data_IF_393440541174
#
_entry.id   IF_393440541174
#
_cell.length_a   1.000
_cell.length_b   1.000
_cell.length_c   1.000
_cell.angle_alpha   90.00
_cell.angle_beta   90.00
_cell.angle_gamma   90.00
#
_symmetry.space_group_name_H-M   'P 1'
#
loop_
_entity.id
_entity.type
_entity.pdbx_description
1 polymer ?
#
# COMPACT_ATOMS: atom_id res chain seq x y z
N UNK A 1 28.31 -21.21 9.69
CA UNK A 1 26.85 -20.98 9.34
C UNK A 1 27.40 -20.84 7.61
N UNK A 2 26.73 -21.98 6.83
CA UNK A 2 26.08 -21.01 5.83
C UNK A 2 25.40 -20.15 5.28
N UNK A 3 25.96 -19.05 4.35
CA UNK A 3 25.16 -18.15 3.66
C UNK A 3 24.88 -19.25 2.80
N UNK A 4 22.93 -19.35 2.99
CA UNK A 4 21.90 -19.37 1.76
C UNK A 4 21.85 -18.67 1.11
N UNK A 5 22.39 -18.88 -0.58
CA UNK A 5 22.75 -17.46 -1.54
C UNK A 5 21.15 -17.36 -1.92
N UNK A 6 20.67 -16.31 -1.76
CA UNK A 6 19.00 -16.25 -1.90
C UNK A 6 18.97 -16.32 -3.69
N UNK A 7 18.16 -16.37 -3.83
CA UNK A 7 17.07 -16.74 -5.55
C UNK A 7 17.80 -15.49 -6.60
N UNK A 8 17.95 -14.06 -5.38
CA UNK A 8 17.63 -13.05 -7.03
C UNK A 8 19.50 -12.63 -7.03
N UNK A 9 20.21 -13.16 -5.49
CA UNK A 9 21.93 -13.16 -5.66
C UNK A 9 22.13 -13.81 -6.55
N UNK A 10 21.35 -15.41 -7.02
CA UNK A 10 22.49 -15.91 -8.33
C UNK A 10 21.86 -15.43 -9.53
N UNK A 11 20.45 -14.89 -9.44
CA UNK A 11 19.77 -14.64 -11.03
C UNK A 11 21.01 -13.34 -11.07
N UNK A 12 21.12 -12.74 -10.57
CA UNK A 12 22.00 -11.26 -10.64
C UNK A 12 23.29 -11.49 -10.92
N UNK A 13 24.02 -12.40 -10.10
CA UNK A 13 25.29 -13.19 -10.74
C UNK A 13 25.50 -13.76 -11.88
N UNK A 14 24.01 -14.57 -12.32
CA UNK A 14 23.76 -14.95 -13.49
C UNK A 14 23.25 -14.12 -14.80
N UNK A 15 23.35 -12.76 -14.80
CA UNK A 15 22.79 -11.75 -15.16
C UNK A 15 23.86 -11.03 -15.52
N UNK A 16 24.54 -10.82 -14.39
CA UNK A 16 25.89 -9.95 -14.57
C UNK A 16 27.13 -11.01 -15.15
N UNK A 17 26.82 -12.24 -15.12
CA UNK A 17 28.13 -13.14 -16.32
C UNK A 17 27.54 -12.82 -17.64
N UNK A 18 26.61 -12.16 -18.21
CA UNK A 18 26.08 -12.23 -19.22
C UNK A 18 26.29 -13.62 -20.19
N UNK A 19 25.75 -14.70 -19.58
CA UNK A 19 25.51 -15.67 -20.19
C UNK A 19 24.09 -15.83 -20.55
N UNK A 20 24.52 -15.40 -22.07
CA UNK A 20 22.73 -16.03 -22.98
C UNK A 20 22.91 -17.34 -22.96
N UNK A 21 21.97 -17.86 -22.88
CA UNK A 21 21.48 -19.89 -22.69
C UNK A 21 22.16 -20.45 -24.21
N UNK A 22 23.88 -20.21 -24.10
CA UNK A 22 24.42 -20.99 -24.97
C UNK A 22 24.16 -22.81 -24.81
N UNK A 23 23.74 -23.42 -26.33
CA UNK A 23 23.64 -24.41 -25.62
C UNK A 23 25.26 -25.63 -26.06
N UNK A 24 25.47 -25.78 -24.74
CA UNK A 24 26.83 -26.97 -24.48
C UNK A 24 26.25 -27.76 -25.18
N UNK A 25 26.82 -28.03 -26.40
CA UNK A 25 27.25 -29.60 -26.79
C UNK A 25 28.17 -30.58 -26.04
N UNK A 26 27.88 -31.14 -25.51
CA UNK A 26 28.59 -32.14 -24.23
C UNK A 26 29.86 -32.42 -25.43
N UNK A 27 31.12 -32.77 -24.84
CA UNK A 27 31.66 -33.63 -25.48
C UNK A 27 32.29 -34.68 -24.28
N UNK A 28 32.29 -35.87 -24.33
CA UNK A 28 32.93 -36.84 -23.16
C UNK A 28 34.36 -37.38 -23.93
N UNK A 29 35.19 -38.21 -22.33
CA UNK A 29 36.11 -38.63 -23.14
C UNK A 29 36.12 -40.13 -23.44
N UNK A 30 36.82 -40.53 -24.14
CA UNK A 30 37.29 -42.11 -24.45
C UNK A 30 37.48 -42.71 -23.30
N UNK A 31 36.70 -43.88 -22.99
CA UNK A 31 37.32 -45.66 -22.83
C UNK A 31 36.88 -46.49 -23.76
N UNK A 32 37.64 -47.48 -24.03
CA UNK A 32 37.89 -48.23 -24.99
C UNK A 32 37.60 -49.60 -24.97
N UNK A 33 36.60 -50.41 -26.00
CA UNK A 33 36.76 -51.94 -26.22
C UNK A 33 36.37 -52.54 -25.49
N UNK A 34 35.23 -53.61 -26.23
CA UNK A 34 35.04 -54.16 -27.24
C UNK A 34 33.33 -55.19 -26.71
N UNK A 35 33.17 -56.32 -27.76
CA UNK A 35 31.51 -55.80 -28.70
C UNK A 35 30.55 -57.27 -27.82
N UNK A 36 29.25 -57.23 -28.53
CA UNK A 36 28.23 -57.82 -28.79
C UNK A 36 27.02 -57.27 -28.35
N UNK A 37 26.51 -56.74 -29.72
CA UNK A 37 25.30 -57.53 -31.01
C UNK A 37 24.01 -57.84 -30.12
N UNK A 38 22.82 -57.26 -31.01
CA UNK A 38 22.46 -56.95 -32.13
C UNK A 38 20.82 -55.97 -31.55
N UNK A 39 20.43 -54.93 -32.11
CA UNK A 39 19.32 -54.54 -32.99
C UNK A 39 17.77 -54.59 -32.52
N UNK A 40 16.73 -53.56 -32.07
CA UNK A 40 16.10 -53.26 -33.02
C UNK A 40 15.29 -51.93 -32.67
N UNK A 41 15.82 -51.13 -33.34
CA UNK A 41 15.04 -49.67 -34.28
C UNK A 41 13.61 -48.58 -33.19
N UNK A 42 14.04 -47.46 -33.26
CA UNK A 42 13.88 -46.67 -34.12
C UNK A 42 12.76 -46.13 -34.12
N UNK A 43 12.71 -44.73 -34.29
CA UNK A 43 13.13 -43.65 -34.28
C UNK A 43 12.16 -42.04 -34.21
N UNK A 44 12.85 -41.28 -33.49
CA UNK A 44 12.65 -39.61 -34.30
C UNK A 44 11.39 -39.00 -34.16
N UNK A 45 10.82 -38.15 -32.83
CA UNK A 45 11.36 -36.29 -33.02
C UNK A 45 11.04 -35.48 -34.26
N UNK A 46 10.78 -34.46 -33.91
CA UNK A 46 10.40 -33.43 -32.60
C UNK A 46 9.62 -32.22 -33.14
N UNK A 47 8.88 -31.33 -32.64
CA UNK A 47 8.45 -30.06 -32.94
C UNK A 47 8.24 -29.57 -31.89
N UNK A 48 8.96 -27.97 -31.50
CA UNK A 48 8.21 -27.25 -30.14
C UNK A 48 6.96 -26.23 -30.96
N UNK A 49 6.49 -25.79 -30.03
CA UNK A 49 5.88 -24.44 -29.91
C UNK A 49 4.84 -24.11 -28.34
N UNK A 50 5.14 -23.19 -28.00
CA UNK A 50 4.80 -21.40 -27.83
C UNK A 50 3.20 -21.94 -27.27
N UNK A 51 3.28 -21.23 -26.20
CA UNK A 51 2.08 -20.94 -24.77
C UNK A 51 0.62 -20.75 -26.01
N UNK A 52 -0.43 -21.52 -24.83
CA UNK A 52 -1.88 -20.78 -24.79
C UNK A 52 -2.46 -21.33 -23.62
N UNK A 53 -3.74 -20.16 -23.33
CA UNK A 53 -4.46 -20.45 -22.37
C UNK A 53 -6.08 -20.89 -22.66
N UNK A 54 -6.42 -21.97 -21.90
CA UNK A 54 -7.61 -21.75 -21.86
C UNK A 54 -8.16 -23.11 -20.89
N UNK A 55 -8.56 -22.42 -19.67
CA UNK A 55 -9.86 -23.69 -19.05
C UNK A 55 -10.80 -22.60 -18.77
N UNK A 56 -12.09 -23.66 -19.86
CA UNK A 56 -13.35 -23.28 -20.17
C UNK A 56 -13.97 -23.56 -18.19
N UNK A 57 -14.77 -22.42 -18.61
CA UNK A 57 -16.16 -22.14 -17.38
C UNK A 57 -16.67 -22.81 -17.87
N UNK A 58 -17.82 -24.15 -17.29
CA UNK A 58 -19.15 -24.66 -17.46
C UNK A 58 -20.30 -24.23 -18.03
N UNK A 59 -20.82 -24.62 -19.16
CA UNK A 59 -21.71 -23.78 -19.97
C UNK A 59 -22.97 -23.92 -19.07
N UNK A 60 -23.59 -22.92 -19.88
CA UNK A 60 -25.53 -22.49 -18.90
C UNK A 60 -25.74 -23.03 -20.34
N UNK A 61 -26.51 -24.59 -19.76
CA UNK A 61 -27.98 -24.70 -20.60
C UNK A 61 -28.52 -25.09 -19.92
N UNK A 62 -29.06 -25.09 -18.72
CA UNK A 62 -30.64 -25.80 -18.43
C UNK A 62 -31.52 -24.97 -17.23
N UNK A 63 -32.82 -24.82 -17.92
CA UNK A 63 -33.88 -24.68 -17.08
C UNK A 63 -33.88 -22.88 -17.19
N UNK A 64 -34.94 -22.69 -18.20
CA UNK A 64 -36.33 -21.60 -18.43
C UNK A 64 -37.62 -22.11 -17.59
N UNK A 65 -37.63 -21.69 -16.43
CA UNK A 65 -39.21 -21.23 -16.63
C UNK A 65 -39.24 -20.41 -14.94
N UNK A 66 -39.75 -19.30 -14.80
CA UNK A 66 -40.17 -18.74 -13.73
C UNK A 66 -39.49 -17.40 -13.45
N UNK A 67 -40.39 -16.39 -14.39
CA UNK A 67 -41.14 -15.19 -13.21
C UNK A 67 -40.23 -13.93 -12.75
N UNK A 68 -40.27 -12.61 -13.65
CA UNK A 68 -39.49 -11.28 -13.32
C UNK A 68 -39.80 -10.76 -12.11
N UNK A 69 -38.91 -10.50 -11.16
CA UNK A 69 -38.96 -9.08 -10.96
C UNK A 69 -37.53 -8.47 -10.81
N UNK A 70 -37.70 -7.25 -10.94
CA UNK A 70 -36.35 -6.65 -11.71
C UNK A 70 -35.65 -5.91 -11.25
N UNK A 71 -33.93 -5.62 -11.66
CA UNK A 71 -33.18 -4.95 -11.64
C UNK A 71 -32.90 -4.68 -9.83
N UNK A 72 -31.73 -4.82 -9.60
CA UNK A 72 -30.74 -4.09 -7.89
C UNK A 72 -29.36 -3.95 -9.26
N UNK A 73 -29.01 -3.40 -9.56
CA UNK A 73 -27.55 -3.19 -10.21
C UNK A 73 -26.34 -2.93 -9.56
N UNK A 74 -25.88 -3.98 -9.00
CA UNK A 74 -24.40 -4.05 -8.60
C UNK A 74 -23.78 -2.32 -8.02
N UNK A 75 -24.44 -2.16 -6.39
CA UNK A 75 -24.05 -1.37 -5.62
C UNK A 75 -22.67 -1.94 -5.11
N UNK A 76 -21.33 -1.19 -5.38
CA UNK A 76 -20.38 -1.59 -5.31
C UNK A 76 -20.11 -1.01 -3.84
N UNK A 77 -19.80 -1.68 -2.91
CA UNK A 77 -19.21 -1.08 -1.40
C UNK A 77 -17.94 -1.00 -1.51
N UNK A 78 -17.95 0.56 -0.98
CA UNK A 78 -17.13 1.08 -0.55
C UNK A 78 -16.21 0.50 0.58
N UNK A 79 -14.53 1.13 1.06
CA UNK A 79 -14.36 0.85 2.74
C UNK A 79 -15.49 1.30 3.78
N UNK A 80 -15.88 2.89 3.16
CA UNK A 80 -17.08 3.49 4.14
C UNK A 80 -17.93 2.05 4.82
N UNK A 81 -18.59 1.57 3.49
CA UNK A 81 -19.63 0.53 3.60
C UNK A 81 -19.23 -0.83 3.98
N UNK A 82 -17.88 -1.04 4.10
CA UNK A 82 -17.29 -2.22 4.55
C UNK A 82 -17.32 -1.89 5.79
N UNK A 83 -16.55 -0.86 6.62
CA UNK A 83 -16.56 -0.33 7.97
C UNK A 83 -18.02 -0.44 8.85
N UNK A 84 -18.95 -0.33 7.62
CA UNK A 84 -20.44 -0.27 8.41
C UNK A 84 -20.92 -1.43 8.62
N UNK A 85 -21.21 -2.06 7.22
CA UNK A 85 -21.71 -3.91 7.75
C UNK A 85 -20.64 -4.33 7.98
N UNK A 86 -19.47 -4.62 8.23
CA UNK A 86 -18.80 -5.90 8.63
C UNK A 86 -18.24 -5.42 10.53
N UNK A 87 -18.33 -3.88 10.91
CA UNK A 87 -18.50 -3.54 12.15
C UNK A 87 -19.63 -2.77 13.04
N UNK A 88 -20.41 -2.52 12.28
CA UNK A 88 -21.72 -1.81 12.79
C UNK A 88 -22.63 -3.56 13.63
N UNK A 89 -22.08 -4.76 12.68
CA UNK A 89 -22.77 -5.74 13.40
C UNK A 89 -21.97 -6.21 14.26
N UNK A 90 -22.67 -6.12 15.99
CA UNK A 90 -22.19 -7.04 17.06
C UNK A 90 -22.09 -8.34 16.74
N UNK A 91 -20.74 -8.69 16.87
CA UNK A 91 -20.95 -9.95 16.19
C UNK A 91 -22.40 -11.04 17.49
N UNK A 92 -22.61 -11.46 16.33
CA UNK A 92 -23.99 -11.71 16.76
C UNK A 92 -24.13 -13.25 17.41
N UNK A 93 -24.26 -13.41 18.79
CA UNK A 93 -23.53 -15.16 19.88
C UNK A 93 -24.99 -15.58 19.54
N UNK A 94 -26.00 -15.62 18.26
CA UNK A 94 -27.12 -16.54 17.92
C UNK A 94 -26.07 -17.51 17.56
N UNK A 95 -25.64 -18.61 18.30
CA UNK A 95 -25.62 -20.29 18.01
C UNK A 95 -24.91 -20.88 19.00
N UNK A 96 -25.35 -20.26 20.34
CA UNK A 96 -24.86 -20.92 21.45
C UNK A 96 -25.15 -22.50 22.12
N UNK A 97 -25.87 -22.73 20.64
CA UNK A 97 -26.80 -24.39 20.96
C UNK A 97 -27.15 -24.90 19.55
N UNK A 98 -25.33 -25.36 19.29
CA UNK A 98 -25.55 -25.88 18.01
C UNK A 98 -24.46 -26.94 18.92
N UNK A 99 -24.92 -28.62 18.30
CA UNK A 99 -23.91 -29.57 19.33
C UNK A 99 -22.78 -29.20 19.45
N UNK A 100 -21.67 -30.56 20.09
CA UNK A 100 -20.27 -30.59 19.77
C UNK A 100 -20.09 -30.89 18.32
N UNK A 101 -19.62 -29.85 17.69
CA UNK A 101 -19.12 -30.31 16.10
C UNK A 101 -19.22 -29.30 14.87
N UNK A 102 -20.07 -27.88 15.35
CA UNK A 102 -19.95 -26.63 13.96
C UNK A 102 -20.17 -25.32 15.18
N UNK A 103 -18.84 -24.85 15.00
CA UNK A 103 -19.11 -22.99 15.46
C UNK A 103 -17.75 -22.68 15.38
N UNK A 104 -16.24 -23.67 15.30
CA UNK A 104 -15.39 -22.82 15.99
C UNK A 104 -14.70 -22.39 14.18
N UNK A 105 -15.79 -22.67 13.35
CA UNK A 105 -14.70 -21.86 12.16
C UNK A 105 -15.42 -20.61 11.69
N UNK A 106 -16.50 -20.38 11.87
CA UNK A 106 -17.56 -18.79 11.28
C UNK A 106 -16.55 -17.63 12.13
N UNK A 107 -16.37 -17.38 13.55
CA UNK A 107 -15.71 -16.98 14.18
C UNK A 107 -13.99 -16.21 13.87
N UNK A 108 -13.31 -18.07 13.53
CA UNK A 108 -12.16 -17.65 12.72
C UNK A 108 -12.14 -16.85 11.60
N UNK A 109 -12.83 -16.85 11.06
CA UNK A 109 -13.28 -16.48 9.27
C UNK A 109 -13.56 -14.94 9.51
N UNK A 110 -14.04 -14.61 10.73
CA UNK A 110 -14.24 -12.80 10.82
C UNK A 110 -13.28 -12.45 11.71
N UNK A 111 -12.73 -12.99 12.42
CA UNK A 111 -11.50 -12.65 12.38
C UNK A 111 -10.18 -12.37 11.61
N UNK A 112 -9.75 -13.08 10.80
CA UNK A 112 -9.24 -12.81 9.69
C UNK A 112 -9.54 -12.00 8.97
N UNK A 113 -10.79 -11.80 8.62
CA UNK A 113 -11.06 -10.65 7.80
C UNK A 113 -10.73 -9.36 8.51
N UNK A 114 -10.61 -9.36 9.79
CA UNK A 114 -10.69 -8.54 10.64
C UNK A 114 -9.09 -7.46 10.14
N UNK A 115 -8.57 -8.76 10.81
CA UNK A 115 -7.08 -8.59 10.92
C UNK A 115 -6.74 -8.26 9.49
N UNK A 116 -6.81 -9.16 8.72
CA UNK A 116 -6.33 -8.70 7.15
C UNK A 116 -7.00 -7.28 6.45
N UNK A 117 -8.01 -7.16 6.61
CA UNK A 117 -8.77 -5.55 6.83
C UNK A 117 -7.99 -4.50 6.73
N UNK A 118 -7.37 -4.60 8.40
CA UNK A 118 -6.61 -3.74 9.24
C UNK A 118 -5.46 -3.72 8.73
N UNK A 119 -4.81 -4.08 8.95
CA UNK A 119 -3.07 -4.78 9.15
C UNK A 119 -2.72 -5.32 7.38
N UNK A 120 -3.50 -5.46 6.31
CA UNK A 120 -3.53 -5.92 5.11
C UNK A 120 -2.38 -4.79 4.29
N UNK A 121 -2.74 -3.48 3.95
CA UNK A 121 -2.15 -2.92 3.74
C UNK A 121 -2.79 -1.34 3.68
N UNK A 122 -2.59 -1.28 5.18
CA UNK A 122 -2.74 0.48 5.60
C UNK A 122 -2.06 1.31 5.16
N UNK A 123 -2.77 2.91 4.57
CA UNK A 123 -1.64 3.57 3.50
C UNK A 123 -1.33 5.01 4.76
N UNK A 124 0.09 5.07 4.50
CA UNK A 124 0.35 6.72 5.26
C UNK A 124 -0.62 7.75 4.53
N UNK A 125 -0.50 9.02 6.21
CA UNK A 125 -1.35 10.25 5.81
C UNK A 125 -1.58 10.74 4.73
N UNK A 126 -0.43 10.82 4.11
CA UNK A 126 0.29 11.99 2.84
C UNK A 126 0.58 11.27 1.92
N UNK A 127 0.61 12.15 0.93
CA UNK A 127 1.39 11.57 -0.23
C UNK A 127 2.93 11.48 -0.20
N UNK A 128 4.11 10.72 -0.27
CA UNK A 128 5.09 11.27 -0.38
C UNK A 128 5.90 11.82 -1.23
N UNK A 129 6.14 12.97 -1.53
CA UNK A 129 6.88 14.58 -2.76
C UNK A 129 8.65 13.57 -3.27
N UNK A 130 8.41 12.81 -3.39
CA UNK A 130 9.72 12.18 -3.96
C UNK A 130 10.65 12.89 -5.43
N UNK A 131 9.72 13.40 -5.79
CA UNK A 131 10.47 14.82 -7.07
C UNK A 131 11.20 15.76 -6.66
N UNK A 132 11.01 16.18 -5.33
CA UNK A 132 11.55 17.57 -4.79
C UNK A 132 12.73 16.83 -4.01
N UNK A 133 14.03 17.56 -4.35
CA UNK A 133 15.06 17.09 -3.25
C UNK A 133 15.02 17.41 -2.30
N UNK A 134 15.27 16.73 -1.21
CA UNK A 134 14.67 16.94 0.37
C UNK A 134 15.72 18.49 0.82
N UNK A 135 14.70 19.37 1.63
CA UNK A 135 14.77 20.64 1.38
C UNK A 135 16.39 20.98 2.43
N UNK A 136 17.30 21.23 1.77
CA UNK A 136 18.56 21.73 2.05
C UNK A 136 18.43 22.77 3.07
N UNK A 137 18.90 22.00 4.29
CA UNK A 137 18.71 23.03 5.80
C UNK A 137 18.84 24.21 5.59
N UNK A 138 17.54 25.17 5.57
CA UNK A 138 18.36 26.28 5.73
C UNK A 138 17.54 26.80 7.40
N UNK A 139 19.13 27.45 7.92
CA UNK A 139 19.02 27.32 9.67
C UNK A 139 18.00 28.83 9.52
N UNK A 140 17.85 29.88 8.32
CA UNK A 140 17.01 31.42 8.46
C UNK A 140 15.78 31.13 7.81
N UNK A 141 14.63 31.49 9.13
CA UNK A 141 13.56 31.92 9.05
C UNK A 141 12.53 30.47 9.05
N UNK A 142 13.28 29.62 9.27
CA UNK A 142 12.58 28.55 9.45
C UNK A 142 12.39 27.94 10.78
N UNK A 143 10.90 27.55 11.24
CA UNK A 143 10.78 27.24 12.66
C UNK A 143 11.67 26.06 13.33
N UNK A 144 12.20 26.30 14.71
CA UNK A 144 12.98 25.34 14.95
C UNK A 144 12.80 23.80 14.85
N UNK A 145 11.13 23.44 15.12
CA UNK A 145 10.54 21.82 15.00
C UNK A 145 11.14 21.74 13.52
N UNK A 146 10.85 22.29 12.36
CA UNK A 146 10.90 22.03 11.06
C UNK A 146 12.66 22.06 10.60
N UNK A 147 13.17 22.89 11.41
CA UNK A 147 15.07 22.82 10.71
C UNK A 147 15.59 21.21 11.57
N UNK A 148 14.96 21.33 13.20
CA UNK A 148 15.33 20.18 13.95
C UNK A 148 14.87 19.04 13.08
N UNK A 149 13.44 18.76 12.60
CA UNK A 149 12.83 18.16 11.51
C UNK A 149 14.27 17.45 10.46
N UNK A 150 14.09 18.26 9.82
CA UNK A 150 15.42 17.98 8.56
C UNK A 150 16.64 17.87 9.07
N UNK A 151 17.04 18.18 9.95
CA UNK A 151 18.28 17.90 10.63
C UNK A 151 18.30 16.35 10.78
N UNK A 152 17.16 15.52 11.80
CA UNK A 152 17.19 14.38 11.98
C UNK A 152 16.79 13.07 10.63
N UNK A 153 16.44 13.63 10.00
CA UNK A 153 16.05 13.31 8.67
C UNK A 153 17.65 13.01 7.43
N UNK A 154 18.32 14.24 7.76
CA UNK A 154 19.33 13.74 7.38
C UNK A 154 20.37 13.04 8.31
N UNK A 155 20.45 12.48 9.23
CA UNK A 155 21.27 11.79 9.92
C UNK A 155 20.57 10.38 9.58
N UNK A 156 19.46 10.08 9.45
CA UNK A 156 18.51 9.08 9.19
C UNK A 156 18.82 8.39 7.89
N UNK A 157 18.82 9.56 6.96
CA UNK A 157 19.25 9.27 5.32
C UNK A 157 20.57 8.71 5.51
N UNK A 158 21.82 9.02 6.02
CA UNK A 158 23.01 8.84 6.40
C UNK A 158 23.65 7.84 6.77
N UNK A 159 22.48 7.42 8.11
CA UNK A 159 22.34 6.09 8.79
C UNK A 159 22.00 4.76 7.95
N UNK A 160 20.85 5.14 7.19
CA UNK A 160 20.36 4.47 6.24
C UNK A 160 21.03 3.54 4.74
N UNK A 161 22.45 4.34 4.53
CA UNK A 161 23.08 4.29 3.64
C UNK A 161 23.44 5.44 2.75
N UNK A 162 23.38 6.58 2.88
CA UNK A 162 23.36 8.05 1.99
C UNK A 162 22.43 7.91 0.58
N UNK A 163 22.13 9.58 0.57
CA UNK A 163 21.46 10.28 -0.09
C UNK A 163 21.52 9.31 -1.81
N UNK A 164 22.99 9.59 -1.68
CA UNK A 164 22.90 8.95 -3.15
C UNK A 164 22.92 7.22 -3.47
N UNK A 165 23.69 6.72 -2.72
CA UNK A 165 23.24 5.01 -2.73
C UNK A 165 21.54 5.12 -2.91
N UNK A 166 20.82 5.86 -2.03
CA UNK A 166 19.36 5.45 -2.13
C UNK A 166 18.58 5.56 -3.28
N UNK A 167 18.95 6.88 -3.55
CA UNK A 167 18.72 7.59 -5.04
C UNK A 167 19.04 6.80 -6.37
N UNK A 168 20.33 5.57 -6.00
CA UNK A 168 20.58 4.92 -7.26
C UNK A 168 19.51 3.65 -7.08
N UNK A 169 18.74 3.54 -6.13
CA UNK A 169 18.08 2.18 -6.19
C UNK A 169 16.61 2.78 -6.99
N UNK A 170 16.05 1.94 -8.06
CA UNK A 170 15.12 1.81 -9.19
C UNK A 170 14.09 1.43 -8.45
N UNK A 171 13.78 0.08 -8.17
CA UNK A 171 13.22 -0.87 -7.72
C UNK A 171 14.07 -1.77 -6.31
N UNK A 172 12.65 -2.67 -5.79
CA UNK A 172 13.02 -3.05 -4.86
C UNK A 172 11.84 -4.36 -4.52
N UNK A 173 12.80 -5.79 -3.89
CA UNK A 173 11.56 -6.99 -3.34
C UNK A 173 11.99 -7.13 -1.84
N UNK A 174 10.94 -7.22 -1.29
CA UNK A 174 11.30 -7.84 0.59
C UNK A 174 10.18 -9.04 0.01
N UNK A 175 10.86 -10.25 1.16
CA UNK A 175 9.25 -11.24 1.22
C UNK A 175 10.45 -11.89 2.73
N UNK A 176 8.82 -11.59 3.12
CA UNK A 176 8.77 -12.05 4.86
C UNK A 176 8.14 -13.11 5.16
N UNK A 177 7.74 -13.63 6.69
CA UNK A 177 6.86 -14.19 7.49
C UNK A 177 6.49 -13.27 7.93
N UNK A 178 4.99 -13.42 8.34
CA UNK A 178 3.86 -12.68 9.52
C UNK A 178 3.54 -13.56 10.29
N UNK A 179 3.23 -13.58 11.22
CA UNK A 179 2.22 -13.94 12.53
C UNK A 179 0.97 -12.82 13.26
N UNK A 180 0.17 -13.32 13.06
CA UNK A 180 -1.35 -12.57 13.26
C UNK A 180 -1.99 -12.69 14.49
N UNK A 181 -2.50 -12.09 14.51
CA UNK A 181 -3.10 -12.48 16.93
C UNK A 181 -4.58 -11.04 16.48
N UNK A 182 -5.55 -11.70 16.82
CA UNK A 182 -6.74 -11.10 17.41
C UNK A 182 -6.30 -11.19 18.84
N UNK A 183 -6.38 -10.38 19.63
CA UNK A 183 -5.91 -10.59 21.37
C UNK A 183 -7.58 -10.73 21.77
N UNK A 184 -7.58 -9.88 21.91
CA UNK A 184 -8.67 -8.97 22.78
C UNK A 184 -9.93 -8.06 21.80
N UNK A 185 -11.62 -8.18 22.43
CA UNK A 185 -12.31 -7.36 22.14
C UNK A 185 -13.02 -7.14 23.49
N UNK A 186 -12.90 -5.37 23.92
CA UNK A 186 -13.51 -5.09 25.05
C UNK A 186 -14.19 -4.23 24.59
N UNK A 187 -15.76 -4.40 25.43
CA UNK A 187 -16.97 -3.51 25.57
C UNK A 187 -17.51 -2.96 26.66
N UNK A 188 -17.53 -1.89 26.83
CA UNK A 188 -17.81 -1.38 28.11
C UNK A 188 -18.61 -1.75 28.99
N UNK A 189 -19.35 -3.18 28.89
CA UNK A 189 -19.49 -4.30 29.96
C UNK A 189 -18.74 -5.47 30.14
N UNK A 190 -17.61 -5.47 29.24
CA UNK A 190 -17.38 -6.84 29.21
C UNK A 190 -15.85 -6.89 28.71
N UNK A 191 -14.56 -7.23 29.23
CA UNK A 191 -13.15 -7.84 28.63
C UNK A 191 -13.37 -9.23 27.74
N UNK A 192 -13.51 -9.46 26.56
CA UNK A 192 -13.40 -11.06 26.05
C UNK A 192 -11.82 -11.69 25.78
N UNK A 193 -11.13 -12.40 26.34
CA UNK A 193 -9.45 -12.57 25.67
C UNK A 193 -9.95 -13.49 24.84
N UNK A 194 -9.80 -13.67 23.38
CA UNK A 194 -9.46 -14.82 23.00
C UNK A 194 -8.57 -16.12 22.86
N UNK A 195 -9.69 -16.68 23.74
CA UNK A 195 -8.77 -17.83 24.02
C UNK A 195 -8.90 -19.16 23.24
N UNK A 196 -7.79 -19.62 22.14
CA UNK A 196 -7.43 -20.78 21.35
C UNK A 196 -8.87 -22.22 22.11
N UNK A 197 -9.07 -23.18 20.73
CA UNK A 197 -9.95 -24.06 21.51
C UNK A 197 -9.86 -25.21 22.29
N UNK A 198 -8.47 -25.02 22.66
CA UNK A 198 -7.93 -26.13 23.49
C UNK A 198 -7.87 -25.92 25.18
N UNK A 199 -8.44 -24.69 25.03
CA UNK A 199 -8.98 -24.20 26.66
C UNK A 199 -7.51 -24.24 27.31
N UNK A 200 -6.31 -23.83 26.71
CA UNK A 200 -4.90 -23.36 26.89
C UNK A 200 -4.21 -22.44 26.44
N UNK A 201 -4.82 -21.39 27.15
CA UNK A 201 -4.17 -19.80 27.20
C UNK A 201 -3.17 -19.05 25.77
N UNK A 202 -3.61 -20.10 24.46
CA UNK A 202 -3.06 -19.15 23.15
C UNK A 202 -4.37 -18.70 22.49
N UNK A 203 -4.19 -17.31 21.71
CA UNK A 203 -4.99 -16.71 20.97
C UNK A 203 -4.66 -17.81 19.89
N UNK A 204 -5.38 -17.90 18.74
CA UNK A 204 -5.12 -18.44 17.35
C UNK A 204 -4.58 -17.50 16.62
N UNK A 205 -3.00 -18.03 16.57
CA UNK A 205 -1.63 -17.63 15.65
C UNK A 205 -2.02 -17.53 14.08
N UNK A 206 -2.60 -16.85 13.35
CA UNK A 206 -2.33 -16.56 12.13
C UNK A 206 -1.45 -16.83 11.63
N UNK A 207 -0.55 -17.74 10.99
CA UNK A 207 0.78 -17.68 10.60
C UNK A 207 0.68 -17.35 8.74
N UNK A 208 1.89 -16.87 8.20
CA UNK A 208 1.57 -16.54 7.01
C UNK A 208 2.92 -15.55 6.16
N UNK A 209 2.99 -14.86 5.19
CA UNK A 209 4.11 -14.68 4.61
C UNK A 209 3.01 -13.39 3.91
N UNK A 210 4.04 -12.63 3.05
CA UNK A 210 3.98 -11.93 2.70
C UNK A 210 5.07 -11.22 1.30
N UNK A 211 5.01 -10.83 0.50
CA UNK A 211 5.92 -10.00 -1.00
C UNK A 211 5.17 -8.70 -0.90
N UNK A 212 6.77 -7.67 -1.15
CA UNK A 212 5.96 -6.46 -1.17
C UNK A 212 7.16 -5.86 -2.79
N UNK A 213 6.45 -5.57 -3.50
CA UNK A 213 7.49 -4.83 -4.71
C UNK A 213 7.55 -3.39 -4.31
N UNK A 214 8.69 -2.58 -5.01
CA UNK A 214 8.22 -1.46 -4.91
C UNK A 214 9.07 -0.58 -6.27
N UNK A 215 9.07 0.29 -6.89
CA UNK A 215 9.02 0.94 -8.13
C UNK A 215 8.80 2.38 -7.92
N UNK A 216 10.09 3.03 -8.24
CA UNK A 216 9.96 4.56 -8.58
C UNK A 216 9.95 5.16 -9.88
N UNK A 217 8.86 6.37 -9.62
CA UNK A 217 8.13 6.84 -8.59
C UNK A 217 6.89 6.25 -7.87
N UNK A 218 6.97 6.15 -7.26
CA UNK A 218 5.42 5.49 -6.06
C UNK A 218 4.91 4.32 -6.32
N UNK A 219 5.54 3.73 -6.76
CA UNK A 219 4.83 2.53 -7.48
C UNK A 219 5.08 1.30 -6.00
N UNK A 220 4.38 0.56 -6.30
CA UNK A 220 4.25 -0.69 -4.91
C UNK A 220 3.19 -1.38 -5.25
N UNK A 221 3.81 -2.84 -4.98
CA UNK A 221 2.58 -3.84 -4.83
C UNK A 221 2.96 -5.03 -3.38
N UNK A 222 2.08 -5.53 -3.04
CA UNK A 222 1.75 -6.01 -2.01
C UNK A 222 1.00 -7.39 -1.96
N UNK A 223 1.62 -8.54 -1.32
CA UNK A 223 0.89 -9.27 -1.16
C UNK A 223 0.65 -10.09 -0.31
N UNK A 224 -0.02 -10.68 0.85
CA UNK A 224 0.13 -10.99 2.14
C UNK A 224 -1.28 -12.15 2.30
N UNK A 225 -0.14 -12.81 2.26
CA UNK A 225 -1.10 -14.34 2.94
C UNK A 225 -1.16 -14.89 4.02
N UNK A 226 -1.93 -15.11 4.89
CA UNK A 226 -2.18 -15.23 6.36
C UNK A 226 -3.38 -16.31 6.55
N UNK A 227 -3.28 -17.45 7.28
CA UNK A 227 -4.63 -17.99 7.36
C UNK A 227 -5.46 -18.40 6.28
N UNK A 228 -4.76 -19.03 5.08
CA UNK A 228 -5.37 -19.69 4.08
C UNK A 228 -6.20 -18.50 3.34
N UNK A 229 -6.13 -17.12 3.81
CA UNK A 229 -6.47 -15.97 3.10
C UNK A 229 -5.77 -15.06 2.23
N UNK A 230 -5.56 -14.79 1.27
CA UNK A 230 -5.39 -13.70 0.52
C UNK A 230 -4.95 -12.24 0.67
N UNK A 231 -4.89 -11.13 0.53
CA UNK A 231 -4.83 -10.16 0.53
C UNK A 231 -3.73 -9.62 -0.64
N UNK A 232 -4.57 -8.73 -1.77
CA UNK A 232 -3.37 -7.84 -2.89
C UNK A 232 -4.18 -6.07 -2.73
N UNK A 233 -2.73 -5.58 -3.00
CA UNK A 233 -3.17 -4.18 -3.10
C UNK A 233 -1.47 -3.87 -3.67
N UNK A 234 -1.79 -2.60 -4.31
CA UNK A 234 -0.58 -1.84 -5.05
C UNK A 234 -1.29 -0.47 -5.34
N UNK A 235 -0.11 0.68 -5.88
CA UNK A 235 -0.42 1.44 -6.82
C UNK A 235 0.85 1.38 -7.84
N UNK A 236 0.42 2.35 -8.79
CA UNK A 236 1.11 2.40 -10.31
C UNK A 236 0.94 3.64 -10.26
N UNK A 237 1.49 4.12 -9.06
CA UNK A 237 1.85 5.76 -9.09
C UNK A 237 0.55 6.91 -9.91
N UNK A 238 -0.24 6.19 -9.85
CA UNK A 238 -1.76 7.04 -10.37
C UNK A 238 -2.96 7.15 -9.03
N UNK A 239 -2.87 5.25 -9.03
CA UNK A 239 -3.83 4.87 -8.50
C UNK A 239 -3.69 3.78 -7.81
N UNK A 240 -4.10 3.94 -6.29
CA UNK A 240 -4.14 3.41 -5.08
C UNK A 240 -5.50 2.24 -5.42
N UNK A 241 -5.46 0.64 -4.92
CA UNK A 241 -5.92 -0.10 -5.45
C UNK A 241 -6.06 -2.04 -4.63
N UNK A 242 -7.22 -2.38 -3.65
CA UNK A 242 -6.46 -3.59 -3.09
C UNK A 242 -7.77 -4.12 -3.52
N UNK A 243 -7.32 -5.66 -3.02
CA UNK A 243 -8.13 -6.83 -3.85
C UNK A 243 -8.23 -7.56 -2.32
N UNK A 244 -9.59 -7.86 -1.76
CA UNK A 244 -9.83 -8.94 -0.57
C UNK A 244 -11.04 -9.81 -1.05
N UNK A 245 -11.02 -11.01 -0.48
CA UNK A 245 -11.86 -11.55 -0.88
C UNK A 245 -13.62 -11.92 -0.55
N UNK A 246 -13.16 -10.79 0.27
CA UNK A 246 -14.52 -10.74 0.44
C UNK A 246 -15.47 -8.87 -0.18
N UNK A 247 -14.15 -8.11 -0.46
CA UNK A 247 -15.05 -7.23 -1.25
C UNK A 247 -14.49 -6.59 -2.45
N UNK A 248 -13.56 -7.96 -3.27
CA UNK A 248 -13.31 -7.75 -4.71
C UNK A 248 -12.01 -6.78 -4.47
N UNK A 249 -11.97 -6.31 -6.03
CA UNK A 249 -11.24 -5.18 -6.05
C UNK A 249 -11.45 -3.68 -6.45
N UNK A 250 -11.08 -2.75 -5.05
CA UNK A 250 -11.32 -1.26 -5.48
C UNK A 250 -10.44 -0.83 -4.88
N UNK A 251 -10.39 0.68 -5.52
CA UNK A 251 -9.49 1.81 -5.48
C UNK A 251 -9.81 2.29 -4.27
N UNK A 252 -8.89 3.16 -3.60
CA UNK A 252 -8.75 4.02 -2.75
C UNK A 252 -8.72 4.96 -3.07
N UNK A 253 -9.62 5.73 -1.98
CA UNK A 253 -9.84 7.73 -2.42
C UNK A 253 -9.09 8.57 -1.90
N UNK A 254 -8.90 9.74 -2.56
CA UNK A 254 -7.73 10.60 -2.03
C UNK A 254 -6.17 10.20 -3.33
N UNK A 255 -5.20 11.55 -2.41
CA UNK A 255 -4.43 10.94 -3.39
C UNK A 255 -3.42 9.72 -3.25
N UNK A 256 -2.34 9.09 -4.29
CA UNK A 256 -1.70 8.50 -3.90
C UNK A 256 -0.85 8.36 -2.72
N UNK A 257 -0.69 7.47 -1.85
CA UNK A 257 0.06 7.25 -0.53
C UNK A 257 1.10 6.27 -0.51
N UNK A 258 2.12 5.92 -0.01
CA UNK A 258 2.79 4.95 0.55
C UNK A 258 2.21 3.91 0.91
N UNK A 259 2.35 2.81 1.15
CA UNK A 259 2.07 1.37 2.00
C UNK A 259 3.01 2.17 2.85
N UNK A 260 1.93 1.72 4.56
CA UNK A 260 2.48 1.92 5.54
C UNK A 260 4.18 0.78 5.81
N UNK A 261 3.92 -0.75 5.32
CA UNK A 261 4.84 -1.65 5.48
C UNK A 261 6.08 -1.24 4.92
N UNK A 262 5.98 -0.19 3.59
CA UNK A 262 7.06 0.54 3.32
C UNK A 262 8.10 0.94 4.11
N UNK A 263 7.22 2.19 4.93
CA UNK A 263 7.97 2.81 6.35
C UNK A 263 8.21 1.88 7.43
N UNK A 264 8.53 0.74 7.31
CA UNK A 264 8.70 -0.34 8.35
C UNK A 264 10.04 -0.30 8.32
N UNK A 265 11.02 0.74 7.71
CA UNK A 265 12.70 0.14 7.47
C UNK A 265 12.86 -0.56 6.33
N UNK A 266 12.08 -0.81 5.25
CA UNK A 266 11.78 -1.52 3.71
C UNK A 266 12.88 -0.30 2.69
N UNK A 267 12.24 1.19 3.09
CA UNK A 267 12.45 2.24 2.18
C UNK A 267 12.86 3.34 2.74
N UNK A 268 14.71 3.64 2.88
CA UNK A 268 14.23 4.93 3.76
C UNK A 268 14.49 5.90 2.71
N UNK A 269 14.38 5.55 1.84
CA UNK A 269 14.09 6.92 0.91
C UNK A 269 12.64 7.76 0.69
N UNK A 270 11.23 6.93 0.64
CA UNK A 270 10.41 6.68 0.73
C UNK A 270 10.06 7.45 2.11
N UNK A 271 10.80 6.77 3.07
CA UNK A 271 10.42 7.12 4.61
C UNK A 271 10.82 8.65 4.65
N UNK A 272 12.35 8.36 4.59
CA UNK A 272 12.57 10.36 4.43
C UNK A 272 11.99 11.40 4.06
N UNK A 273 11.33 10.67 2.88
CA UNK A 273 10.54 11.77 1.74
C UNK A 273 8.98 12.70 2.57
N UNK A 274 8.44 11.12 2.52
CA UNK A 274 7.24 10.79 3.69
C UNK A 274 7.11 12.28 4.51
N UNK A 275 8.60 12.32 5.13
CA UNK A 275 8.78 13.06 6.51
C UNK A 275 9.51 13.95 6.46
N UNK A 276 9.27 14.64 5.37
CA UNK A 276 9.78 16.04 4.62
C UNK A 276 9.84 16.99 5.42
N UNK A 277 8.10 17.23 5.70
CA UNK A 277 7.67 18.28 6.13
C UNK A 277 7.06 17.88 7.34
N UNK A 278 7.45 17.41 8.57
CA UNK A 278 7.49 16.97 9.16
C UNK A 278 7.84 18.03 10.62
N UNK A 279 7.27 17.69 11.93
CA UNK A 279 7.93 18.77 12.93
C UNK A 279 8.73 18.05 14.02
N UNK A 280 9.71 18.33 14.18
CA UNK A 280 10.22 17.89 15.83
C UNK A 280 9.03 18.30 16.76
N UNK A 281 8.83 17.24 17.59
CA UNK A 281 7.59 17.63 18.52
C UNK A 281 8.51 16.99 20.18
N UNK A 282 9.65 16.83 20.12
CA UNK A 282 10.41 16.14 21.41
C UNK A 282 11.48 14.74 21.18
N UNK A 283 11.79 14.51 22.09
CA UNK A 283 12.48 13.22 22.87
C UNK A 283 11.56 12.09 23.41
N UNK A 284 11.90 11.24 23.42
CA UNK A 284 11.28 10.03 24.40
C UNK A 284 11.95 9.12 24.32
N UNK A 285 12.62 8.10 25.24
CA UNK A 285 13.02 7.15 25.56
C UNK A 285 11.76 6.06 24.73
N UNK A 286 12.21 5.42 24.07
CA UNK A 286 11.52 4.24 23.32
C UNK A 286 12.06 2.77 23.26
N UNK A 287 11.76 1.49 24.22
CA UNK A 287 12.34 0.41 24.50
C UNK A 287 13.55 0.92 24.92
N UNK A 288 14.39 1.85 25.75
CA UNK A 288 15.91 1.59 26.44
C UNK A 288 16.21 2.45 25.56
N UNK A 289 15.89 3.52 24.24
CA UNK A 289 16.67 3.77 23.45
C UNK A 289 15.88 5.51 23.25
N UNK A 290 17.19 6.51 23.39
CA UNK A 290 16.63 8.06 23.24
C UNK A 290 16.41 8.12 21.77
N UNK A 291 15.20 8.47 21.51
CA UNK A 291 14.68 8.60 20.21
C UNK A 291 14.38 10.72 20.10
N UNK A 292 14.68 10.73 19.19
CA UNK A 292 13.63 12.29 18.67
C UNK A 292 12.40 12.00 17.74
N UNK A 293 11.42 12.42 18.48
CA UNK A 293 9.97 12.39 17.31
C UNK A 293 9.83 13.17 16.42
N UNK A 294 9.40 12.74 15.39
CA UNK A 294 8.88 13.31 13.99
C UNK A 294 7.41 13.79 14.04
N UNK A 295 6.61 14.66 14.32
CA UNK A 295 5.43 14.36 13.95
C UNK A 295 4.55 15.23 12.45
N UNK A 296 4.01 13.86 11.56
CA UNK A 296 3.04 14.25 10.63
C UNK A 296 1.83 14.53 10.75
N UNK A 297 0.97 15.45 10.02
CA UNK A 297 -0.08 15.61 10.19
C UNK A 297 -0.73 15.35 8.88
N UNK A 298 -1.92 14.82 8.58
CA UNK A 298 -2.78 15.21 7.30
C UNK A 298 -3.19 16.72 7.15
N UNK A 299 -2.87 17.65 5.91
CA UNK A 299 -4.16 18.81 6.13
C UNK A 299 -5.26 18.63 5.88
N UNK A 300 -6.43 19.27 6.01
CA UNK A 300 -7.53 19.33 6.21
C UNK A 300 -8.16 19.20 4.70
N UNK A 301 -7.61 19.51 3.52
CA UNK A 301 -7.65 18.85 2.35
C UNK A 301 -7.84 17.71 1.66
N UNK A 302 -6.07 17.41 2.27
CA UNK A 302 -5.91 15.97 1.91
C UNK A 302 -6.98 15.03 2.36
N UNK A 303 -7.29 15.13 3.82
CA UNK A 303 -8.74 14.68 4.56
C UNK A 303 -9.66 14.53 3.87
N UNK A 304 -10.02 15.72 3.25
CA UNK A 304 -11.74 15.95 2.47
C UNK A 304 -11.68 14.86 1.37
N UNK A 305 -10.39 14.99 0.24
CA UNK A 305 -10.38 14.00 -0.72
C UNK A 305 -10.41 12.60 -0.17
N UNK A 306 -10.27 12.02 0.90
CA UNK A 306 -9.96 10.67 0.89
C UNK A 306 -11.35 10.67 1.79
N UNK A 307 -12.53 11.30 2.31
CA UNK A 307 -13.41 11.32 2.92
C UNK A 307 -14.20 10.84 1.79
N UNK A 308 -15.46 9.60 2.05
CA UNK A 308 -16.13 9.22 1.36
C UNK A 308 -18.08 9.04 1.52
N UNK A 309 -18.82 9.35 1.38
CA UNK A 309 -20.33 9.15 1.56
C UNK A 309 -20.52 9.72 3.13
N UNK A 310 -20.89 8.97 4.34
CA UNK A 310 -21.40 9.29 5.21
C UNK A 310 -19.71 9.00 6.36
N UNK A 311 -18.57 8.87 5.66
CA UNK A 311 -17.66 8.55 6.64
C UNK A 311 -16.72 9.94 6.52
N UNK A 312 -16.30 10.72 7.61
CA UNK A 312 -14.96 11.21 7.34
C UNK A 312 -13.95 11.55 8.23
N UNK A 313 -13.07 11.50 7.64
CA UNK A 313 -11.41 11.09 7.91
C UNK A 313 -11.74 12.98 8.54
N UNK A 314 -11.42 13.17 9.90
CA UNK A 314 -11.43 14.13 10.78
C UNK A 314 -9.42 14.20 11.19
N UNK A 315 -8.85 13.10 11.72
CA UNK A 315 -7.48 13.39 11.89
C UNK A 315 -6.47 12.02 11.19
N UNK A 316 -5.25 12.00 10.36
CA UNK A 316 -4.66 11.31 10.21
C UNK A 316 -3.04 12.09 10.85
N UNK A 317 -2.49 11.03 11.49
CA UNK A 317 -1.56 11.75 12.44
C UNK A 317 -0.21 10.32 12.36
N UNK A 318 0.97 10.96 12.25
CA UNK A 318 2.19 9.46 12.01
C UNK A 318 3.42 10.08 12.80
N UNK A 319 3.71 9.30 13.41
CA UNK A 319 5.09 9.71 14.89
C UNK A 319 6.29 8.58 14.29
N UNK A 320 7.39 9.03 13.98
CA UNK A 320 8.32 8.27 13.72
C UNK A 320 9.37 8.86 14.72
N UNK A 321 9.80 7.88 15.65
CA UNK A 321 10.98 7.45 16.51
C UNK A 321 12.09 7.05 15.71
N UNK A 322 13.05 8.12 15.85
CA UNK A 322 14.78 8.24 15.33
C UNK A 322 15.58 8.27 16.83
N UNK A 323 16.42 6.90 16.51
CA UNK A 323 17.36 6.75 17.38
C UNK A 323 18.64 8.01 17.40
N UNK A 324 18.46 8.23 18.28
CA UNK A 324 19.92 9.59 18.99
C UNK A 324 20.80 9.29 18.78
N UNK A 325 21.34 7.75 18.72
CA UNK A 325 22.76 6.93 18.57
C UNK A 325 23.03 6.35 17.26
N UNK A 326 21.76 5.69 16.72
CA UNK A 326 21.97 5.46 15.53
C UNK A 326 21.88 5.97 13.98
N UNK A 327 20.99 7.08 14.47
CA UNK A 327 19.79 8.02 13.38
C UNK A 327 18.99 6.84 12.54
N UNK A 328 19.18 5.70 12.79
CA UNK A 328 18.04 4.91 12.64
C UNK A 328 16.51 5.15 12.85
N UNK A 329 15.02 5.19 12.38
CA UNK A 329 13.94 4.83 12.87
C UNK A 329 13.71 3.69 13.67
N UNK A 330 13.13 3.73 14.79
CA UNK A 330 12.99 2.59 15.82
C UNK A 330 11.47 2.63 16.02
N UNK A 331 10.88 3.13 15.63
CA UNK A 331 9.53 3.08 16.18
C UNK A 331 8.78 3.89 15.47
N UNK A 332 7.37 3.53 14.43
CA UNK A 332 6.25 4.40 13.93
C UNK A 332 5.32 4.42 14.71
N UNK A 333 4.33 5.19 15.19
CA UNK A 333 2.91 5.09 15.17
C UNK A 333 2.34 6.12 14.23
N UNK A 334 0.75 5.29 14.12
CA UNK A 334 -0.22 6.12 12.85
C UNK A 334 -1.19 5.75 14.05
N UNK A 335 -2.28 6.78 14.04
CA UNK A 335 -3.49 7.34 14.22
C UNK A 335 -4.69 8.22 13.37
N UNK A 336 -5.62 7.45 13.02
CA UNK A 336 -6.24 7.42 12.07
C UNK A 336 -7.79 7.54 12.70
N UNK A 337 -8.64 8.67 12.70
CA UNK A 337 -9.71 9.22 13.62
C UNK A 337 -10.77 9.26 11.92
N UNK A 338 -11.83 8.82 12.09
CA UNK A 338 -12.83 8.77 11.27
C UNK A 338 -14.15 9.26 11.81
N UNK A 339 -14.97 9.57 11.51
CA UNK A 339 -16.69 9.93 11.96
C UNK A 339 -17.27 9.69 11.24
N UNK A 340 -17.97 8.92 11.66
CA UNK A 340 -19.33 8.20 10.43
C UNK A 340 -20.75 8.93 10.96
N UNK A 341 -21.44 9.64 10.10
CA UNK A 341 -23.10 10.64 10.09
C UNK A 341 -23.93 9.24 9.74
N UNK A 342 -24.63 9.34 10.61
CA UNK A 342 -25.59 8.36 9.92
C UNK A 342 -26.57 9.38 9.37
N UNK A 343 -27.18 8.66 7.62
CA UNK A 343 -27.96 10.02 7.32
C UNK A 343 -29.53 10.43 7.62
N UNK A 344 -29.85 9.13 8.69
CA UNK A 344 -31.24 9.16 9.53
C UNK A 344 -31.29 9.98 10.88
N UNK A 345 -30.54 11.40 10.69
CA UNK A 345 -30.30 12.16 11.89
C UNK A 345 -29.87 11.45 13.22
N UNK A 346 -28.82 10.34 13.17
CA UNK A 346 -29.11 9.78 14.94
C UNK A 346 -27.66 9.90 14.61
N UNK A 347 -27.02 9.67 16.17
CA UNK A 347 -25.90 10.27 16.57
C UNK A 347 -24.65 9.64 15.79
N UNK A 348 -23.28 10.42 15.92
CA UNK A 348 -21.75 9.97 15.03
C UNK A 348 -21.48 9.42 15.85
N UNK A 349 -21.11 8.30 15.05
CA UNK A 349 -20.08 7.36 15.82
C UNK A 349 -18.41 7.65 15.46
N UNK A 350 -17.86 7.52 16.35
CA UNK A 350 -16.55 7.54 15.62
C UNK A 350 -15.47 6.31 16.15
N UNK A 351 -14.43 5.97 14.90
CA UNK A 351 -13.58 4.85 14.80
C UNK A 351 -12.20 5.84 14.68
N UNK A 352 -11.14 5.21 15.83
CA UNK A 352 -9.91 5.34 15.76
C UNK A 352 -9.43 4.07 15.38
N UNK A 353 -8.52 4.29 14.76
CA UNK A 353 -7.41 2.85 14.29
C UNK A 353 -5.96 3.74 14.54
N UNK A 354 -5.57 2.78 15.82
CA UNK A 354 -4.30 3.23 16.32
C UNK A 354 -2.92 2.17 15.74
N UNK A 355 -1.87 2.27 15.37
CA UNK A 355 -0.68 1.14 14.63
C UNK A 355 0.32 1.86 15.34
N UNK A 356 0.73 0.41 16.34
CA UNK A 356 2.40 1.45 17.32
C UNK A 356 3.13 0.07 16.26
N UNK A 357 3.96 0.14 15.29
CA UNK A 357 5.54 -0.74 15.43
C UNK A 357 6.99 -0.49 15.54
N UNK A 358 7.46 -1.55 16.10
CA UNK A 358 8.71 -1.35 16.45
C UNK A 358 9.33 -2.11 15.19
N UNK A 359 10.44 -1.27 15.04
CA UNK A 359 11.40 -1.95 13.84
C UNK A 359 12.97 -2.17 14.73
N UNK A 360 13.47 -3.73 14.46
CA UNK A 360 14.52 -4.83 14.42
C UNK A 360 15.46 -5.14 13.88
N UNK A 361 16.31 -5.54 14.26
CA UNK A 361 17.09 -6.00 13.60
C UNK A 361 17.27 -5.54 12.42
N UNK A 362 17.97 -4.55 12.39
CA UNK A 362 19.00 -3.83 10.91
C UNK A 362 20.20 -4.43 10.24
N UNK A 363 19.97 -4.60 8.98
CA UNK A 363 21.14 -5.18 9.10
C UNK A 363 21.32 -4.50 7.11
N UNK A 364 22.66 -4.57 6.88
CA UNK A 364 22.94 -3.54 5.81
C UNK A 364 22.82 -4.86 4.36
N UNK A 365 21.76 -4.47 3.72
CA UNK A 365 22.02 -5.43 2.23
C UNK A 365 22.23 -4.15 0.85
N UNK A 366 23.33 -4.36 0.71
CA UNK A 366 24.47 -3.50 -0.86
C UNK A 366 24.19 -2.14 -0.12
N UNK A 367 25.01 -2.03 1.44
CA UNK A 367 24.80 -0.99 1.81
C UNK A 367 23.85 0.01 2.64
N UNK A 368 22.47 -0.61 1.77
CA UNK A 368 21.54 0.02 2.73
C UNK A 368 20.88 -0.51 3.62
N UNK A 369 20.84 -0.07 4.60
CA UNK A 369 20.23 -0.53 6.10
C UNK A 369 18.62 -0.95 5.92
N UNK A 370 18.59 -2.15 6.28
CA UNK A 370 17.17 -2.76 6.17
C UNK A 370 16.60 -3.54 7.65
N UNK A 371 15.62 -3.27 8.25
CA UNK A 371 15.00 -3.32 9.34
C UNK A 371 14.27 -5.01 8.98
N UNK A 372 15.47 -6.20 9.25
CA UNK A 372 14.65 -7.32 8.97
C UNK A 372 13.70 -8.05 10.14
N UNK A 373 13.56 -7.29 11.00
CA UNK A 373 12.31 -7.67 12.19
C UNK A 373 11.40 -6.77 12.51
N UNK A 374 9.89 -6.87 13.06
CA UNK A 374 9.55 -6.13 13.47
C UNK A 374 8.05 -6.74 13.94
N UNK A 375 7.49 -5.77 15.03
CA UNK A 375 6.14 -5.92 15.84
C UNK A 375 4.97 -5.08 15.53
N UNK A 376 3.94 -5.11 15.61
CA UNK A 376 2.82 -4.23 15.14
C UNK A 376 1.55 -4.61 16.25
N UNK A 377 1.60 -3.25 17.19
CA UNK A 377 -0.05 -3.70 17.96
C UNK A 377 -0.90 -2.76 17.19
N UNK A 378 -2.29 -3.29 16.92
CA UNK A 378 -3.21 -2.49 16.55
C UNK A 378 -4.03 -2.23 17.30
N UNK A 379 -4.76 -0.89 17.45
CA UNK A 379 -6.22 -0.54 18.49
C UNK A 379 -7.22 -0.04 17.61
N UNK A 380 -8.07 -0.92 17.71
CA UNK A 380 -9.51 0.05 16.81
C UNK A 380 -10.52 0.16 17.89
N UNK A 381 -10.63 1.48 18.34
CA UNK A 381 -11.67 2.02 19.12
C UNK A 381 -12.46 2.67 18.33
N UNK A 382 -13.98 2.04 18.72
CA UNK A 382 -15.24 2.88 18.08
C UNK A 382 -15.99 3.49 19.54
N UNK A 383 -16.46 4.70 19.59
CA UNK A 383 -17.12 5.12 19.98
C UNK A 383 -18.21 6.08 20.08
N UNK A 384 -19.26 6.94 20.85
CA UNK A 384 -20.19 8.09 20.55
C UNK A 384 -21.51 7.84 19.91
N UNK A 385 -21.86 6.58 19.73
CA UNK A 385 -23.38 6.00 19.48
C UNK A 385 -23.91 6.03 20.56
N UNK A 386 -23.76 5.98 21.97
CA UNK A 386 -24.45 6.21 23.39
C UNK A 386 -23.19 6.48 24.81
N UNK A 387 -23.96 7.14 25.42
CA UNK A 387 -23.01 7.45 26.23
C UNK A 387 -22.72 5.71 27.46
N UNK A 388 -21.18 5.62 27.15
CA UNK A 388 -20.83 4.47 28.12
C UNK A 388 -21.04 3.36 26.98
N UNK A 389 -21.53 3.46 25.56
CA UNK A 389 -20.90 2.29 24.24
C UNK A 389 -19.62 2.55 23.34
N UNK A 390 -18.90 1.83 24.07
CA UNK A 390 -17.65 1.82 23.45
C UNK A 390 -16.83 0.69 22.54
N UNK A 391 -16.42 0.48 21.71
CA UNK A 391 -15.88 -1.13 21.63
C UNK A 391 -14.05 -0.78 21.08
N UNK A 392 -13.31 -1.54 21.55
CA UNK A 392 -11.84 -1.92 21.56
C UNK A 392 -11.81 -3.28 20.64
N UNK A 393 -11.02 -3.29 19.79
CA UNK A 393 -10.59 -4.40 19.58
C UNK A 393 -8.67 -4.60 19.24
N UNK A 394 -8.32 -5.15 19.68
CA UNK A 394 -6.75 -5.15 19.65
C UNK A 394 -6.39 -6.74 19.18
N UNK A 395 -5.35 -5.82 18.05
CA UNK A 395 -4.29 -6.98 16.90
C UNK A 395 -2.94 -6.77 17.27
N UNK A 396 -2.62 -7.66 16.90
CA UNK A 396 -1.58 -8.41 16.72
C UNK A 396 -0.03 -8.91 15.78
N UNK A 397 0.77 -8.06 15.04
CA UNK A 397 1.72 -8.97 14.51
C UNK A 397 2.97 -8.71 14.55
N UNK A 398 3.82 -10.01 14.41
CA UNK A 398 5.61 -10.09 14.64
C UNK A 398 5.65 -10.21 12.80
N UNK A 399 6.58 -9.39 12.57
CA UNK A 399 7.28 -10.04 11.22
C UNK A 399 8.88 -10.24 11.18
N UNK A 400 9.33 -10.92 9.76
CA UNK A 400 10.24 -11.22 9.62
C UNK A 400 10.96 -11.20 8.46
N UNK A 401 12.12 -10.84 7.21
CA UNK A 401 12.39 -9.93 6.59
C UNK A 401 12.91 -11.66 6.11
N UNK A 402 12.73 -12.36 4.76
CA UNK A 402 13.74 -13.60 4.38
C UNK A 402 14.73 -13.24 3.50
N UNK A 403 13.80 -12.46 2.63
CA UNK A 403 14.95 -12.08 1.52
C UNK A 403 14.72 -10.48 1.20
N UNK A 404 15.68 -9.41 0.85
CA UNK A 404 15.93 -8.65 -0.05
C UNK A 404 16.40 -8.63 -0.85
N UNK A 405 15.80 -7.66 -2.12
CA UNK A 405 16.81 -7.43 -3.31
C UNK A 405 16.29 -6.16 -3.66
N UNK A 406 17.72 -5.73 -4.48
CA UNK A 406 17.73 -4.04 -4.80
C UNK A 406 18.12 -4.07 -6.76
N UNK A 407 17.66 -3.38 -7.41
CA UNK A 407 17.15 -3.26 -9.09
C UNK A 407 17.07 -4.36 -9.22
N UNK A 408 15.86 -5.29 -9.01
CA UNK A 408 15.94 -6.35 -9.95
C UNK A 408 15.51 -6.25 -10.96
N UNK A 409 16.22 -7.04 -11.82
CA UNK A 409 16.00 -6.97 -13.45
C UNK A 409 14.39 -7.76 -13.74
N UNK A 410 14.20 -6.77 -14.93
CA UNK A 410 12.43 -7.53 -15.40
C UNK A 410 11.99 -7.21 -14.73
N UNK A 411 11.56 -6.32 -13.96
CA UNK A 411 10.98 -5.44 -12.79
C UNK A 411 10.51 -4.68 -13.73
N UNK A 412 8.81 -4.48 -14.92
CA UNK A 412 8.52 -3.46 -15.08
C UNK A 412 7.28 -2.80 -14.55
N UNK A 413 6.54 -1.43 -15.38
CA UNK A 413 5.36 -1.31 -14.76
C UNK A 413 4.49 -1.77 -14.97
N UNK A 414 4.27 -2.84 -15.40
CA UNK A 414 3.18 -4.01 -15.73
C UNK A 414 3.23 -4.78 -14.36
N UNK A 415 3.53 -4.85 -13.52
CA UNK A 415 3.57 -5.47 -12.34
C UNK A 415 2.95 -4.81 -11.08
N UNK A 416 2.66 -3.40 -11.64
CA UNK A 416 1.75 -2.64 -11.04
C UNK A 416 0.51 -2.58 -11.05
N UNK A 417 -0.06 -2.54 -12.57
CA UNK A 417 -1.34 -2.29 -13.03
C UNK A 417 -2.34 -2.66 -12.31
N UNK A 418 -3.69 -2.35 -12.23
CA UNK A 418 -4.68 -2.61 -11.28
C UNK A 418 -5.32 -3.61 -12.12
N UNK A 419 -5.92 -4.36 -11.26
CA UNK A 419 -7.35 -5.60 -12.11
C UNK A 419 -8.03 -4.96 -12.48
N UNK A 420 -8.60 -5.52 -13.69
CA UNK A 420 -8.93 -4.78 -14.92
C UNK A 420 -10.73 -4.38 -14.67
N UNK A 421 -10.96 -4.55 -13.38
CA UNK A 421 -12.50 -4.61 -12.79
C UNK A 421 -12.41 -3.25 -12.50
N UNK A 422 -11.80 -2.49 -11.99
CA UNK A 422 -11.44 -1.26 -11.53
C UNK A 422 -11.22 -0.08 -12.38
N UNK A 423 -12.70 0.22 -12.55
CA UNK A 423 -12.85 1.63 -12.87
C UNK A 423 -11.94 2.87 -12.31
N UNK A 424 -11.06 3.19 -13.05
CA UNK A 424 -10.58 4.41 -12.89
C UNK A 424 -11.63 5.44 -12.98
N UNK A 425 -11.85 6.07 -12.33
CA UNK A 425 -12.83 7.38 -12.41
C UNK A 425 -11.79 8.43 -12.88
N UNK A 426 -12.58 8.87 -14.29
CA UNK A 426 -11.64 9.87 -14.45
C UNK A 426 -12.49 11.38 -13.53
N UNK A 427 -10.98 12.24 -13.45
CA UNK A 427 -10.59 13.65 -12.66
C UNK A 427 -10.47 14.51 -14.21
N UNK A 428 -11.85 14.81 -14.57
CA UNK A 428 -11.21 15.88 -15.68
C UNK A 428 -12.48 16.20 -16.30
N UNK A 429 -13.46 17.16 -15.86
CA UNK A 429 -13.62 18.27 -16.62
C UNK A 429 -15.60 17.72 -17.07
N UNK A 430 -16.31 18.48 -16.85
CA UNK A 430 -17.22 19.54 -17.18
C UNK A 430 -17.71 19.86 -15.84
N UNK A 431 -17.67 21.52 -15.75
CA UNK A 431 -18.49 22.04 -15.17
C UNK A 431 -19.60 22.09 -16.11
N UNK A 432 -21.05 20.94 -16.15
CA UNK A 432 -22.19 21.96 -16.64
C UNK A 432 -22.84 22.62 -15.47
N UNK A 433 -23.07 23.91 -15.79
CA UNK A 433 -23.79 25.31 -15.32
C UNK A 433 -25.25 24.51 -15.66
N UNK A 434 -26.33 24.10 -14.62
CA UNK A 434 -27.76 23.66 -14.93
C UNK A 434 -28.53 24.81 -15.65
N UNK A 435 -29.07 24.12 -16.72
CA UNK A 435 -30.00 25.59 -17.42
C UNK A 435 -31.28 25.72 -17.37
N UNK A 436 -30.65 26.97 -17.05
CA UNK A 436 -31.95 28.02 -16.68
C UNK A 436 -33.27 28.02 -17.93
N UNK A 437 -34.01 27.52 -17.08
CA UNK A 437 -35.31 27.69 -18.15
C UNK A 437 -35.64 28.97 -18.22
N UNK A 438 -36.05 29.53 -19.49
CA UNK A 438 -36.26 30.65 -20.19
C UNK A 438 -37.53 31.43 -19.36
N UNK A 439 -36.98 32.70 -20.03
CA UNK A 439 -38.82 33.73 -19.43
C UNK A 439 -38.27 34.56 -20.69
N UNK A 440 -39.34 35.11 -21.74
CA UNK A 440 -39.18 35.76 -22.85
C UNK A 440 -39.76 37.74 -22.69
N UNK A 441 -38.68 37.90 -23.10
CA UNK A 441 -39.52 39.39 -23.76
C UNK A 441 -38.33 40.29 -24.07
N UNK A 442 -38.67 40.33 -25.77
CA UNK A 442 -38.76 41.11 -26.65
C UNK A 442 -37.24 42.48 -27.19
N UNK A 443 -37.18 42.30 -28.30
CA UNK A 443 -36.37 43.03 -29.00
C UNK A 443 -35.93 44.61 -28.86
N UNK A 444 -34.87 45.19 -29.34
CA UNK A 444 -34.51 45.51 -30.58
C UNK A 444 -33.17 45.28 -31.64
N UNK A 445 -33.43 45.40 -32.43
CA UNK A 445 -32.57 44.79 -34.06
C UNK A 445 -31.51 46.27 -33.88
N UNK A 446 -30.24 46.23 -34.10
CA UNK A 446 -29.07 46.82 -35.64
C UNK A 446 -28.20 45.84 -36.01
N UNK A 447 -28.11 45.19 -36.99
CA UNK A 447 -27.22 44.28 -37.75
C UNK A 447 -26.02 45.04 -38.64
N UNK A 448 -24.98 44.87 -39.06
CA UNK A 448 -24.07 44.14 -39.30
C UNK A 448 -22.99 44.61 -39.67
N UNK A 449 -21.41 44.57 -39.43
CA UNK A 449 -20.67 44.66 -40.36
C UNK A 449 -18.96 43.42 -39.95
N UNK A 450 -18.71 42.91 -41.25
CA UNK A 450 -17.77 41.81 -41.12
C UNK A 450 -16.48 42.56 -42.18
N UNK A 451 -15.36 41.63 -41.61
CA UNK A 451 -14.81 40.77 -42.55
C UNK A 451 -13.21 40.70 -42.17
N UNK A 452 -12.74 39.82 -41.79
CA UNK A 452 -10.71 39.39 -42.36
C UNK A 452 -10.16 40.17 -42.14
N UNK A 453 -9.05 39.89 -42.39
CA UNK A 453 -7.94 39.18 -41.55
C UNK A 453 -6.05 38.82 -42.44
N UNK A 454 -5.44 38.08 -42.37
CA UNK A 454 -3.65 38.06 -42.58
C UNK A 454 -3.23 39.56 -42.16
N UNK A 455 -1.73 39.43 -41.48
CA UNK A 455 -0.92 38.30 -41.53
C UNK A 455 0.81 38.90 -42.78
N UNK A 456 1.84 38.46 -42.49
CA UNK A 456 2.69 38.79 -42.94
C UNK A 456 3.69 40.41 -43.16
N UNK A 457 4.44 40.35 -42.71
CA UNK A 457 6.17 40.05 -42.29
C UNK A 457 7.30 40.80 -42.95
N UNK A 458 8.44 41.02 -41.66
CA UNK A 458 9.48 41.06 -42.39
C UNK A 458 9.92 42.10 -42.83
N UNK A 459 10.98 43.33 -42.19
CA UNK A 459 12.07 43.60 -42.84
C UNK A 459 13.05 44.52 -41.94
N UNK A 460 14.45 44.13 -41.77
CA UNK A 460 15.18 44.53 -41.35
C UNK A 460 16.21 45.94 -41.77
N UNK A 461 16.93 46.49 -41.25
CA UNK A 461 17.91 47.15 -41.51
C UNK A 461 18.31 48.34 -40.29
N UNK A 462 19.54 48.72 -39.56
CA UNK A 462 20.78 48.67 -39.67
C UNK A 462 21.58 50.06 -39.32
N UNK A 463 22.62 49.70 -38.51
CA UNK A 463 23.42 50.69 -37.96
C UNK A 463 22.52 51.43 -37.31
N UNK A 464 23.56 52.47 -35.89
CA UNK A 464 25.07 52.05 -36.02
C UNK A 464 25.68 53.40 -35.02
N UNK A 465 26.60 53.28 -34.12
CA UNK A 465 26.79 54.33 -33.25
C UNK A 465 26.78 55.06 -31.91
N UNK A 466 27.73 54.72 -30.58
CA UNK A 466 28.68 54.78 -30.24
C UNK A 466 27.98 56.30 -29.72
N UNK A 467 28.54 56.32 -28.13
CA UNK A 467 28.99 57.74 -27.64
C UNK A 467 28.13 57.39 -25.57
N UNK A 468 28.80 56.80 -24.65
CA UNK A 468 29.35 57.52 -24.10
C UNK A 468 28.83 58.17 -22.90
N UNK A 469 28.87 58.01 -21.61
CA UNK A 469 29.02 59.13 -20.44
C UNK A 469 27.67 59.48 -20.24
N UNK A 470 27.25 59.41 -19.20
CA UNK A 470 27.07 59.81 -17.63
C UNK A 470 26.79 58.86 -16.70
#
# INVERSE_FOLDING_TARGET
KERKQGFFAALKEEVVRGLSPARSRGKTPARSASPQLIARSGSLRPGGEVLEPLIEGPDADRLAAGDFVGEDSGRREGFGHWVRGHLTRTPSMASASAGPGGSSGSFRHSDLRLLLGVMGAPLAPISSNLADPLPLLSIKGTPIESSSAQYILQQYMAASGGYKMLQSVRNAYAMGKVRMVASEFETATRVVKNRGPSGRGAAAVEQGGFVLWTMAPGMWYVELAVGGSKVHAGCNGRLVWRHTPWLGAHAAKGPVRPLRRVLQGLDPLTTAGLFAEARCVGEKKVNGEECFILKLSADPQTLKLRSEGPAEIIRHVLFGYFSQRTGLMVHIEDSHLTRIQPHSGGDAVYWETTISSCLEDYRAVEGIMIAHAGRSAVTLFRFGEAAMSHTKTRMEEAWSIEEVAFNVPGLSVDCFIPPADIRSGSVGEACELPPQHGDRAKSTAVHPARVAAAAERAHTHGAGGRGEKI
#
